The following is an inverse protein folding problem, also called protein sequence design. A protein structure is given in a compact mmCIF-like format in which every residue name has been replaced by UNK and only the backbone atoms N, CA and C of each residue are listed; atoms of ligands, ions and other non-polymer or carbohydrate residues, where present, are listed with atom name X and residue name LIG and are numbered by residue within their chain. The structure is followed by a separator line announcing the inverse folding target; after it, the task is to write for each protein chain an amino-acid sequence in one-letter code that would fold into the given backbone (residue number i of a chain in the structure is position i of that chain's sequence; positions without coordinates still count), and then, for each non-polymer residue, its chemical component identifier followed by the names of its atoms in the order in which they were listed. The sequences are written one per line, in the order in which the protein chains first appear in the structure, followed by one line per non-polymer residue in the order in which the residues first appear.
data_IF_975111681258
#
_entry.id   IF_975111681258
#
_cell.length_a   1.000
_cell.length_b   1.000
_cell.length_c   1.000
_cell.angle_alpha   90.00
_cell.angle_beta   90.00
_cell.angle_gamma   90.00
#
_symmetry.space_group_name_H-M   'P 1'
#
loop_
_entity.id
_entity.type
_entity.pdbx_description
1 polymer ?
#
# COMPACT_ATOMS: atom_id res chain seq x y z
N UNK A 1 4.37 41.99 -14.90
CA UNK A 1 5.20 40.68 -13.94
C UNK A 1 4.60 40.44 -12.57
N UNK A 2 3.17 40.57 -12.52
CA UNK A 2 2.61 40.02 -11.18
C UNK A 2 1.33 39.17 -11.14
N UNK A 3 1.93 38.01 -12.05
CA UNK A 3 0.74 36.91 -12.15
C UNK A 3 1.10 35.05 -11.32
N UNK A 4 2.53 35.22 -11.33
CA UNK A 4 3.34 34.28 -10.50
C UNK A 4 2.92 33.69 -9.16
N UNK A 5 1.87 34.54 -8.23
CA UNK A 5 2.13 34.07 -7.00
C UNK A 5 0.71 33.36 -6.08
N UNK A 6 -0.37 33.30 -7.23
CA UNK A 6 -1.50 32.44 -7.08
C UNK A 6 -1.45 31.03 -7.59
N UNK A 7 -0.63 30.62 -8.55
CA UNK A 7 -0.16 29.23 -8.90
C UNK A 7 0.04 28.44 -7.98
N UNK A 8 1.00 29.13 -6.84
CA UNK A 8 1.87 28.08 -5.79
C UNK A 8 0.72 27.68 -4.68
N UNK A 9 -0.30 28.54 -4.36
CA UNK A 9 -1.12 27.64 -3.18
C UNK A 9 -1.87 26.74 -3.83
N UNK A 10 -2.11 26.76 -5.09
CA UNK A 10 -3.08 25.54 -5.98
C UNK A 10 -2.34 23.98 -5.71
N UNK A 11 -1.10 24.22 -6.30
CA UNK A 11 -0.28 23.31 -5.99
C UNK A 11 -0.10 22.87 -4.26
N UNK A 12 0.08 23.58 -3.13
CA UNK A 12 -0.26 23.23 -1.70
C UNK A 12 -1.29 22.45 -1.15
N UNK A 13 -1.97 22.76 -1.55
CA UNK A 13 -3.62 22.25 -1.18
C UNK A 13 -3.79 20.96 -1.82
N UNK A 14 -3.29 20.52 -2.58
CA UNK A 14 -2.80 18.70 -3.39
C UNK A 14 -1.87 18.22 -2.56
N UNK A 15 -1.17 18.72 -1.90
CA UNK A 15 -0.11 17.83 -1.18
C UNK A 15 -0.31 17.59 0.42
N UNK A 16 -1.66 18.06 0.53
CA UNK A 16 -2.31 17.72 1.83
C UNK A 16 -3.32 16.74 1.56
N UNK A 17 -2.51 15.57 1.44
CA UNK A 17 -3.12 14.21 1.41
C UNK A 17 -4.56 13.96 1.79
N UNK A 18 -5.60 14.07 0.87
CA UNK A 18 -6.25 13.15 1.12
C UNK A 18 -6.35 11.86 -0.04
N UNK A 19 -5.74 11.20 1.45
CA UNK A 19 -6.03 9.66 0.83
C UNK A 19 -6.76 8.99 0.69
N UNK A 20 -7.52 9.00 -0.59
CA UNK A 20 -8.89 8.60 -0.82
C UNK A 20 -8.79 7.10 -1.06
N UNK A 21 -8.76 6.58 0.18
CA UNK A 21 -8.67 5.06 0.15
C UNK A 21 -10.15 4.83 -0.99
N UNK A 22 -10.02 4.36 -1.81
CA UNK A 22 -10.68 3.32 -3.46
C UNK A 22 -10.17 2.41 -3.04
N UNK A 23 -9.94 1.53 -2.10
CA UNK A 23 -9.27 0.03 -2.92
C UNK A 23 -10.63 -0.98 -2.97
N UNK A 24 -11.31 -1.30 -4.06
CA UNK A 24 -11.66 -2.29 -4.33
C UNK A 24 -11.17 -3.32 -3.72
N UNK A 25 -12.04 -4.21 -3.08
CA UNK A 25 -11.39 -4.98 -2.18
C UNK A 25 -11.76 -6.62 -2.72
N UNK A 26 -10.51 -7.06 -3.54
CA UNK A 26 -10.12 -7.91 -4.42
C UNK A 26 -10.70 -9.36 -2.63
N UNK A 27 -11.90 -9.72 -2.82
CA UNK A 27 -12.25 -11.14 -2.22
C UNK A 27 -11.70 -12.38 -2.81
N UNK A 28 -10.67 -13.45 -2.25
CA UNK A 28 -10.76 -14.04 -3.06
C UNK A 28 -11.70 -15.41 -2.69
N UNK A 29 -11.85 -16.44 -3.76
CA UNK A 29 -12.80 -17.02 -3.48
C UNK A 29 -12.54 -18.42 -2.21
N UNK A 30 -13.36 -18.23 -1.10
CA UNK A 30 -12.85 -19.22 0.23
C UNK A 30 -13.63 -20.63 -0.08
N UNK A 31 -12.62 -21.41 0.09
CA UNK A 31 -13.08 -23.05 -0.12
C UNK A 31 -14.00 -23.32 1.47
N UNK A 32 -14.32 -22.26 2.05
CA UNK A 32 -14.96 -23.47 3.09
C UNK A 32 -16.02 -22.44 3.55
N UNK A 33 -17.43 -22.93 4.37
CA UNK A 33 -18.52 -22.24 4.62
C UNK A 33 -18.39 -21.76 6.13
N UNK A 34 -18.90 -20.30 6.44
CA UNK A 34 -17.81 -19.24 7.17
C UNK A 34 -16.74 -18.43 7.45
N UNK A 35 -16.22 -18.26 6.14
CA UNK A 35 -15.27 -17.51 6.30
C UNK A 35 -15.43 -15.83 6.83
N UNK A 36 -14.00 -15.25 7.39
CA UNK A 36 -13.89 -14.02 8.41
C UNK A 36 -13.46 -13.54 7.44
N UNK A 37 -14.20 -12.61 6.97
CA UNK A 37 -13.74 -11.08 5.88
C UNK A 37 -12.60 -10.49 6.94
N UNK A 38 -11.13 -10.06 6.10
CA UNK A 38 -10.70 -8.80 6.56
C UNK A 38 -10.38 -7.87 5.84
N UNK A 39 -10.20 -7.04 6.68
CA UNK A 39 -9.74 -5.82 5.56
C UNK A 39 -7.68 -5.46 6.15
N UNK A 40 -7.36 -4.96 5.20
CA UNK A 40 -5.92 -4.45 4.71
C UNK A 40 -5.92 -3.04 4.80
N UNK A 41 -4.96 -2.54 6.10
CA UNK A 41 -5.00 -1.23 6.00
C UNK A 41 -2.99 -0.69 6.11
N UNK A 42 -2.65 0.27 5.20
CA UNK A 42 -1.54 0.18 5.39
C UNK A 42 -0.85 1.69 5.05
N UNK A 43 0.30 2.50 5.17
CA UNK A 43 0.77 3.27 5.13
C UNK A 43 2.10 3.25 4.69
N UNK A 44 2.69 4.38 3.77
CA UNK A 44 3.71 4.44 3.65
C UNK A 44 4.65 5.28 4.06
N UNK A 45 6.03 5.74 4.14
CA UNK A 45 6.78 7.00 4.02
C UNK A 45 8.17 6.63 3.30
N UNK A 46 8.19 7.76 2.54
CA UNK A 46 9.50 7.92 1.96
C UNK A 46 10.56 8.62 2.65
N UNK A 47 11.53 8.11 2.36
CA UNK A 47 13.26 8.28 3.29
C UNK A 47 14.08 8.50 1.62
N UNK A 48 14.66 9.36 0.80
CA UNK A 48 15.17 9.56 -0.79
C UNK A 48 14.66 8.24 -1.15
N UNK A 49 15.83 7.20 -1.58
CA UNK A 49 15.18 6.08 -2.42
C UNK A 49 14.73 5.09 -1.64
N UNK A 50 14.50 5.52 -0.18
CA UNK A 50 13.82 3.94 0.70
C UNK A 50 12.38 4.20 1.02
N UNK A 51 11.75 3.09 0.94
CA UNK A 51 9.97 3.25 1.23
C UNK A 51 10.16 2.18 2.06
N UNK A 52 9.76 2.86 3.51
CA UNK A 52 9.09 2.00 4.89
C UNK A 52 7.40 1.99 4.60
N UNK A 53 6.81 0.67 4.26
CA UNK A 53 5.30 0.51 4.38
C UNK A 53 4.87 -0.59 5.74
N UNK A 54 4.51 0.06 6.60
CA UNK A 54 3.57 -0.68 7.64
C UNK A 54 2.31 -0.37 7.03
N UNK A 55 2.00 -2.22 7.77
CA UNK A 55 0.14 -2.47 7.20
C UNK A 55 -0.02 -3.45 8.18
N UNK A 56 -1.15 -3.18 8.63
CA UNK A 56 -2.03 -4.11 9.50
C UNK A 56 -3.34 -4.66 8.95
N UNK A 57 -3.69 -5.92 9.15
CA UNK A 57 -4.95 -6.50 8.94
C UNK A 57 -6.00 -6.51 10.58
N UNK A 58 -7.31 -6.41 9.77
CA UNK A 58 -8.02 -6.31 10.76
C UNK A 58 -9.35 -7.57 10.32
N UNK A 59 -10.28 -8.06 11.15
CA UNK A 59 -10.90 -9.33 11.13
C UNK A 59 -12.36 -8.57 12.29
N UNK A 60 -13.47 -8.84 11.89
CA UNK A 60 -14.57 -8.91 12.76
C UNK A 60 -14.51 -9.46 14.19
N UNK A 61 -14.75 -8.67 15.52
CA UNK A 61 -14.68 -9.14 16.41
C UNK A 61 -13.02 -9.19 17.61
N UNK A 62 -12.66 -9.68 17.85
CA UNK A 62 -11.33 -9.64 19.56
C UNK A 62 -10.69 -11.03 17.96
N UNK A 63 -10.74 -11.14 16.67
CA UNK A 63 -9.71 -12.11 16.14
C UNK A 63 -8.65 -11.46 16.08
N UNK A 64 -7.58 -12.30 15.42
CA UNK A 64 -6.35 -12.35 15.07
C UNK A 64 -5.85 -12.76 14.37
N UNK A 65 -5.97 -12.47 12.85
CA UNK A 65 -5.81 -12.81 11.80
C UNK A 65 -4.25 -13.15 11.02
N UNK A 66 -3.99 -14.22 11.19
CA UNK A 66 -2.46 -15.01 11.17
C UNK A 66 -2.22 -15.26 9.89
N UNK A 67 -1.06 -14.67 9.11
CA UNK A 67 -0.86 -14.82 7.48
C UNK A 67 0.67 -13.76 7.18
N UNK A 68 0.60 -13.90 6.22
CA UNK A 68 1.51 -13.03 5.22
C UNK A 68 1.52 -12.10 4.73
N UNK A 69 2.20 -10.86 4.71
CA UNK A 69 1.91 -9.48 3.67
C UNK A 69 2.63 -9.64 2.65
N UNK A 70 2.19 -9.53 1.42
CA UNK A 70 2.92 -9.20 -0.09
C UNK A 70 2.84 -7.96 -0.29
N UNK A 71 3.80 -7.60 -0.80
CA UNK A 71 4.21 -6.02 -0.77
C UNK A 71 4.33 -5.85 -2.24
N UNK A 72 3.95 -5.38 -3.01
CA UNK A 72 4.53 -4.85 -4.35
C UNK A 72 4.49 -3.59 -4.95
N UNK A 73 5.25 -2.48 -5.24
CA UNK A 73 5.63 -1.20 -5.59
C UNK A 73 6.20 -1.76 -6.86
N UNK A 74 5.19 -0.93 -7.29
CA UNK A 74 4.73 -0.87 -9.07
C UNK A 74 5.07 0.65 -9.55
N UNK A 75 6.20 1.06 -10.58
CA UNK A 75 6.16 2.05 -11.40
C UNK A 75 5.05 2.18 -12.12
N UNK A 76 4.87 4.01 -11.76
CA UNK A 76 3.61 4.38 -12.54
C UNK A 76 4.29 5.20 -13.95
N UNK A 77 4.47 5.08 -14.99
CA UNK A 77 4.24 6.21 -15.71
C UNK A 77 5.26 6.00 -17.26
N UNK A 78 5.50 6.47 -17.79
CA UNK A 78 6.12 6.10 -19.53
C UNK A 78 7.21 5.65 -19.68
N UNK A 79 8.03 5.48 -18.67
CA UNK A 79 9.28 5.45 -18.88
C UNK A 79 9.30 3.49 -18.57
N UNK A 80 8.39 2.46 -18.66
CA UNK A 80 8.72 1.02 -18.40
C UNK A 80 8.03 0.96 -16.72
N UNK A 81 7.39 -0.12 -16.92
CA UNK A 81 7.12 -0.91 -15.63
C UNK A 81 8.71 -1.36 -15.13
N UNK A 82 8.24 -1.13 -13.81
CA UNK A 82 9.28 -2.18 -12.53
C UNK A 82 9.08 -2.22 -11.34
N UNK A 83 8.49 -3.66 -11.05
CA UNK A 83 8.16 -3.77 -10.00
C UNK A 83 9.16 -4.19 -8.66
N UNK A 84 9.15 -4.04 -7.87
CA UNK A 84 9.49 -4.51 -6.64
C UNK A 84 8.50 -5.28 -5.47
N UNK A 85 9.01 -5.74 -4.63
CA UNK A 85 8.35 -6.66 -4.26
C UNK A 85 8.91 -7.40 -2.92
N UNK A 86 7.99 -7.60 -1.20
CA UNK A 86 8.57 -8.12 -0.60
C UNK A 86 7.30 -9.11 0.01
N UNK A 87 7.88 -9.81 0.80
CA UNK A 87 6.66 -11.13 1.40
C UNK A 87 7.16 -10.48 3.45
N UNK A 88 6.17 -10.86 3.69
CA UNK A 88 6.81 -10.76 5.59
C UNK A 88 5.79 -11.26 6.31
N UNK A 89 5.92 -11.75 7.68
CA UNK A 89 4.80 -12.25 8.00
C UNK A 89 4.48 -11.33 9.07
N UNK A 90 5.34 -10.41 9.44
CA UNK A 90 4.76 -8.76 10.24
C UNK A 90 5.35 -7.78 9.62
N UNK A 91 4.23 -6.66 9.17
CA UNK A 91 4.74 -5.30 8.50
C UNK A 91 4.55 -4.13 9.27
N UNK A 92 3.51 -4.74 10.62
CA UNK A 92 3.37 -3.48 11.13
C UNK A 92 4.75 -2.99 12.28
N UNK A 93 6.19 -3.69 12.23
CA UNK A 93 7.53 -3.56 12.24
C UNK A 93 7.80 -2.19 11.22
N UNK A 94 7.49 -2.46 9.80
CA UNK A 94 7.68 -1.58 9.10
C UNK A 94 8.83 -2.36 8.05
N UNK A 95 8.17 -2.69 6.52
CA UNK A 95 9.26 -3.08 6.00
C UNK A 95 9.83 -1.73 4.74
N UNK A 96 10.88 -2.04 4.67
CA UNK A 96 11.72 -1.39 3.98
C UNK A 96 12.54 -2.00 2.45
N UNK A 97 11.53 -1.20 1.75
CA UNK A 97 11.69 -1.43 -0.02
C UNK A 97 12.64 -0.12 -0.30
N UNK A 98 14.01 -0.79 -1.08
CA UNK A 98 14.37 0.38 -2.43
C UNK A 98 14.05 0.22 -3.56
N UNK A 99 13.16 1.61 -3.99
CA UNK A 99 12.94 2.20 -5.09
C UNK A 99 14.18 3.00 -5.75
N UNK A 100 14.54 2.18 -6.93
CA UNK A 100 15.54 2.57 -7.73
C UNK A 100 15.38 3.71 -8.23
N UNK A 101 14.35 3.96 -9.19
CA UNK A 101 13.74 5.39 -9.62
C UNK A 101 13.10 6.35 -8.79
N UNK A 102 13.26 7.81 -8.96
CA UNK A 102 12.21 8.77 -9.22
C UNK A 102 10.92 8.34 -9.67
N UNK A 103 9.90 9.51 -9.29
CA UNK A 103 8.04 9.01 -10.15
C UNK A 103 7.62 8.48 -9.06
N UNK A 104 6.18 8.11 -9.64
CA UNK A 104 4.90 7.76 -8.60
C UNK A 104 5.39 5.95 -8.66
N UNK A 105 4.49 5.65 -7.52
CA UNK A 105 4.67 4.12 -7.51
C UNK A 105 3.11 3.75 -6.77
N UNK A 106 3.13 3.05 -7.71
CA UNK A 106 1.86 2.15 -6.92
C UNK A 106 2.02 1.06 -6.03
N UNK A 107 1.68 1.38 -4.48
CA UNK A 107 2.14 0.08 -3.86
C UNK A 107 0.76 -0.55 -3.60
N UNK A 108 1.11 -1.91 -3.65
CA UNK A 108 -0.35 -3.04 -3.59
C UNK A 108 0.21 -4.00 -1.94
N UNK A 109 -0.41 -3.87 -1.33
CA UNK A 109 -0.20 -4.71 -0.18
C UNK A 109 -1.53 -5.85 0.43
N UNK A 110 -1.06 -6.91 0.04
CA UNK A 110 -2.18 -7.88 0.15
C UNK A 110 -1.32 -8.77 1.33
N UNK A 111 -2.65 -8.99 2.09
CA UNK A 111 -2.68 -10.18 3.23
C UNK A 111 -3.16 -11.11 2.70
N UNK A 112 -2.05 -12.48 2.56
CA UNK A 112 -2.51 -13.91 2.38
C UNK A 112 -2.52 -14.54 3.53
N UNK A 113 -3.63 -15.29 3.82
CA UNK A 113 -4.00 -16.31 4.83
C UNK A 113 -3.06 -17.45 5.41
N UNK A 114 -2.86 -17.67 6.53
CA UNK A 114 -1.76 -19.18 6.19
C UNK A 114 -2.64 -19.85 5.64
N UNK A 115 -2.04 -21.22 5.42
CA UNK A 115 -2.82 -22.47 4.91
C UNK A 115 -3.93 -22.92 5.62
N UNK A 116 -5.17 -23.26 5.38
CA UNK A 116 -6.51 -23.60 6.11
C UNK A 116 -6.39 -22.52 7.08
N UNK A 117 -6.33 -21.31 7.15
CA UNK A 117 -7.31 -20.64 7.58
C UNK A 117 -8.76 -20.03 7.36
N UNK A 118 -9.66 -19.71 8.18
CA UNK A 118 -10.77 -19.32 7.92
C UNK A 118 -10.84 -17.68 7.71
N UNK A 119 -9.72 -17.08 6.98
CA UNK A 119 -9.70 -15.29 6.98
C UNK A 119 -9.26 -15.38 5.85
N UNK A 120 -10.77 -14.83 5.11
CA UNK A 120 -10.41 -14.29 3.76
C UNK A 120 -8.73 -13.35 3.16
N UNK A 121 -8.38 -13.33 2.22
CA UNK A 121 -7.25 -12.56 1.61
C UNK A 121 -7.89 -10.89 1.41
N UNK A 122 -7.17 -9.92 1.84
CA UNK A 122 -7.69 -8.40 1.41
C UNK A 122 -6.26 -8.26 0.61
N UNK A 123 -6.59 -6.71 0.13
CA UNK A 123 -5.71 -5.90 -0.50
C UNK A 123 -5.94 -4.24 -0.22
N UNK A 124 -5.03 -3.72 -0.06
CA UNK A 124 -4.80 -2.54 0.31
C UNK A 124 -3.80 -1.71 -1.03
N UNK A 125 -4.34 -0.40 -1.85
CA UNK A 125 -3.11 0.08 -2.53
C UNK A 125 -3.14 1.59 -2.42
N UNK A 126 -1.97 2.41 -2.42
CA UNK A 126 -1.76 3.87 -1.98
C UNK A 126 -0.90 3.59 -2.90
N UNK A 127 -0.85 5.07 -3.61
CA UNK A 127 0.37 5.53 -4.22
C UNK A 127 1.52 6.51 -3.36
N UNK A 128 3.17 6.41 -3.93
CA UNK A 128 4.11 7.24 -3.09
C UNK A 128 4.93 7.69 -4.26
N UNK A 129 5.31 9.13 -4.26
CA UNK A 129 5.91 9.93 -5.35
C UNK A 129 7.56 9.88 -4.76
N UNK A 130 8.47 9.75 -4.99
CA UNK A 130 10.02 9.45 -4.81
C UNK A 130 10.95 10.47 -5.63
N UNK A 131 11.23 11.24 -4.72
CA UNK A 131 11.95 12.79 -5.48
C UNK A 131 13.78 11.43 -5.60
N UNK A 132 13.84 12.45 -6.70
CA UNK A 132 15.78 12.33 -6.99
C UNK A 132 16.36 13.58 -5.94
N UNK A 133 16.83 13.63 -5.64
CA UNK A 133 17.70 13.82 -4.66
C UNK A 133 19.34 14.30 -5.86
#
# INVERSE_FOLDING_TARGET
MKKLIAALFAAVLMSLGLVGVTTGTATAACPYTGCIPTSTSASGSIDGKFLTVTAEVSAAGNASPRGTFKITADRVGPKGFKTRGASVNNADDGVKLKLQLAGEWEITVTYVPADNSVYERSSTTFTVFVRQD
#
